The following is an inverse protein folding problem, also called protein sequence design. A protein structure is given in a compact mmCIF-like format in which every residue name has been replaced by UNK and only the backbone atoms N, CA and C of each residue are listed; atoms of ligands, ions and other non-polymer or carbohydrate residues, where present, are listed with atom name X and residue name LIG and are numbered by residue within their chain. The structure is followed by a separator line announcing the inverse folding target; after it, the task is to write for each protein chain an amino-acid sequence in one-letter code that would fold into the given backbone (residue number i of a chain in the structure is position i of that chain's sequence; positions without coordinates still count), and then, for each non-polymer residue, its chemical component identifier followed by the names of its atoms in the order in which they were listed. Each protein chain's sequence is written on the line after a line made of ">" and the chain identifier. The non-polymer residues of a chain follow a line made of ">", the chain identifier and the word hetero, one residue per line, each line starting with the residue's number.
data_IF_548262170461
#
_entry.id   IF_548262170461
#
_cell.length_a   1.000
_cell.length_b   1.000
_cell.length_c   1.000
_cell.angle_alpha   90.00
_cell.angle_beta   90.00
_cell.angle_gamma   90.00
#
_symmetry.space_group_name_H-M   'P 1'
#
loop_
_entity.id
_entity.type
_entity.pdbx_description
1 polymer ?
#
# COMPACT_ATOMS: atom_id res chain seq x y z
N UNK A 1 4.02 27.68 -3.68
CA UNK A 1 3.27 26.75 -3.56
C UNK A 1 2.78 26.62 -1.88
N UNK A 2 1.98 26.95 -1.40
CA UNK A 2 1.21 26.85 0.18
C UNK A 2 1.68 25.54 0.59
N UNK A 3 2.02 24.81 1.75
CA UNK A 3 2.43 23.40 2.79
C UNK A 3 1.09 23.32 3.16
N UNK A 4 0.24 24.20 3.59
CA UNK A 4 -0.61 23.65 3.97
C UNK A 4 -1.83 23.05 2.26
N UNK A 5 -1.68 23.60 1.42
CA UNK A 5 -2.36 23.29 0.44
C UNK A 5 -2.02 21.84 -0.06
N UNK A 6 -0.56 21.65 -0.20
CA UNK A 6 0.36 20.29 -0.37
C UNK A 6 -0.18 18.86 0.79
N UNK A 7 -0.14 19.63 1.56
CA UNK A 7 -0.54 18.60 2.36
C UNK A 7 -2.23 18.28 2.39
N UNK A 8 -3.20 19.00 2.41
CA UNK A 8 -4.31 18.91 2.02
C UNK A 8 -4.59 17.91 0.60
N UNK A 9 -4.15 18.60 -0.24
CA UNK A 9 -4.13 17.36 -1.97
C UNK A 9 -3.32 16.05 -1.62
N UNK A 10 -2.39 15.74 -0.99
CA UNK A 10 -1.89 14.90 -0.59
C UNK A 10 -2.89 13.43 0.22
N UNK A 11 -3.67 13.83 1.30
CA UNK A 11 -4.26 13.99 2.27
C UNK A 11 -5.37 13.27 1.69
N UNK A 12 -6.58 14.48 0.79
CA UNK A 12 -7.80 14.08 0.71
C UNK A 12 -7.73 13.66 -0.85
N UNK A 13 -6.83 14.24 -1.53
CA UNK A 13 -6.98 13.59 -3.04
C UNK A 13 -6.19 12.43 -3.62
N UNK A 14 -5.26 12.27 -3.19
CA UNK A 14 -4.59 11.47 -3.75
C UNK A 14 -4.86 9.81 -3.29
N UNK A 15 -4.63 9.00 -4.49
CA UNK A 15 -4.82 7.85 -3.87
C UNK A 15 -4.21 7.12 -2.98
N UNK A 16 -5.23 6.29 -2.08
CA UNK A 16 -4.34 5.67 -0.89
C UNK A 16 -2.99 4.79 -1.91
N UNK A 17 -2.41 4.05 -2.70
CA UNK A 17 -1.69 3.26 -3.16
C UNK A 17 -0.63 3.78 -3.53
N UNK A 18 -0.99 5.49 -4.56
CA UNK A 18 0.41 6.21 -4.43
C UNK A 18 1.03 7.00 -3.28
N UNK A 19 0.25 6.59 -1.77
CA UNK A 19 1.18 7.56 -0.55
C UNK A 19 2.26 6.55 -0.51
N UNK A 20 3.32 7.19 -0.49
CA UNK A 20 4.45 6.14 0.34
C UNK A 20 4.61 6.67 1.61
N UNK A 21 5.48 5.56 2.28
CA UNK A 21 6.05 6.12 3.96
C UNK A 21 6.81 7.56 3.60
N UNK A 22 7.43 7.52 3.01
CA UNK A 22 8.33 8.83 2.74
C UNK A 22 7.58 10.27 2.52
N UNK A 23 6.73 10.03 1.59
CA UNK A 23 5.10 11.28 1.53
C UNK A 23 4.71 11.04 3.18
N UNK A 24 4.04 10.49 3.88
CA UNK A 24 3.21 10.60 4.92
C UNK A 24 5.01 11.02 5.94
N UNK A 25 5.70 10.88 5.86
CA UNK A 25 6.68 11.75 6.86
C UNK A 25 7.00 12.29 6.95
N UNK A 26 7.05 13.19 5.19
CA UNK A 26 7.44 14.54 5.08
C UNK A 26 5.75 15.41 5.17
N UNK A 27 4.58 14.65 5.12
CA UNK A 27 3.05 15.44 5.60
C UNK A 27 3.46 15.45 6.80
N UNK A 28 3.73 14.92 7.68
CA UNK A 28 3.87 14.99 8.99
C UNK A 28 5.22 16.15 9.74
N UNK A 29 6.05 16.32 9.26
CA UNK A 29 7.18 16.97 9.14
C UNK A 29 6.76 18.50 8.84
N UNK A 30 5.80 18.71 8.01
CA UNK A 30 5.37 19.65 7.52
C UNK A 30 3.85 20.54 8.34
N UNK A 31 3.01 19.41 9.01
CA UNK A 31 2.32 19.71 10.22
C UNK A 31 2.62 20.07 11.00
N UNK A 32 3.88 19.34 11.61
CA UNK A 32 5.14 20.22 12.87
C UNK A 32 5.32 21.83 12.76
N UNK A 33 6.05 22.10 11.41
CA UNK A 33 6.40 22.86 11.17
C UNK A 33 5.30 24.36 11.00
N UNK A 34 3.68 23.75 10.46
CA UNK A 34 2.76 24.64 10.85
C UNK A 34 2.04 24.69 12.42
N UNK A 35 2.47 23.98 12.53
CA UNK A 35 1.63 24.34 14.35
C UNK A 35 2.37 24.79 15.13
N UNK A 36 3.97 25.09 14.95
CA UNK A 36 5.22 25.77 15.32
C UNK A 36 4.71 26.85 15.08
N UNK A 37 4.71 27.01 13.79
CA UNK A 37 3.74 28.87 13.42
C UNK A 37 2.42 29.27 14.32
N UNK A 38 2.01 28.60 14.97
CA UNK A 38 0.58 28.97 15.75
C UNK A 38 -0.54 28.01 14.72
N UNK A 39 -0.17 27.44 13.47
CA UNK A 39 -1.79 26.78 12.82
C UNK A 39 -2.10 25.82 14.12
N UNK A 40 -3.60 25.94 14.37
CA UNK A 40 -4.08 25.10 15.14
C UNK A 40 -4.74 23.66 13.64
N UNK A 41 -4.06 22.70 13.15
CA UNK A 41 -4.29 21.37 12.43
C UNK A 41 -5.35 20.79 12.93
N UNK A 42 -5.57 20.50 14.24
CA UNK A 42 -5.63 18.93 14.77
C UNK A 42 -6.22 18.31 13.81
N UNK A 43 -7.58 18.55 13.06
CA UNK A 43 -8.19 18.01 11.93
C UNK A 43 -7.19 17.31 10.82
N UNK A 44 -5.96 18.05 10.63
CA UNK A 44 -5.24 16.80 9.80
C UNK A 44 -4.44 15.99 10.22
N UNK A 45 -3.93 16.33 11.41
CA UNK A 45 -3.32 15.46 12.22
C UNK A 45 -4.37 14.20 12.29
N UNK A 46 -5.58 14.16 12.85
CA UNK A 46 -5.88 13.29 12.70
C UNK A 46 -6.79 12.43 11.21
N UNK A 47 -6.45 13.25 10.54
CA UNK A 47 -6.29 12.74 8.67
C UNK A 47 -5.77 12.04 8.41
N UNK A 48 -4.31 12.50 8.97
CA UNK A 48 -3.03 11.77 8.35
C UNK A 48 -2.88 10.68 9.38
N UNK A 49 -3.43 10.67 10.57
CA UNK A 49 -3.66 8.99 10.97
C UNK A 49 -4.12 7.72 10.79
N UNK A 50 -5.40 8.50 10.33
CA UNK A 50 -6.15 7.80 9.21
C UNK A 50 -5.74 6.82 8.25
N UNK A 51 -5.26 8.22 7.55
CA UNK A 51 -4.57 7.77 5.76
C UNK A 51 -3.78 6.55 5.80
N UNK A 52 -2.74 6.82 7.03
CA UNK A 52 -1.73 6.29 7.79
C UNK A 52 -1.93 4.70 8.32
N UNK A 53 -2.90 4.27 8.85
CA UNK A 53 -3.85 3.32 9.00
C UNK A 53 -3.86 2.36 8.07
N UNK A 54 -5.01 3.01 7.10
CA UNK A 54 -5.08 2.41 5.71
C UNK A 54 -4.29 2.35 4.58
N UNK A 55 -2.99 2.92 5.11
CA UNK A 55 -2.18 2.28 4.09
C UNK A 55 -1.13 1.49 4.43
N UNK A 56 -0.71 1.15 5.82
CA UNK A 56 -0.13 -0.04 6.31
C UNK A 56 -1.39 -1.13 6.65
N UNK A 57 -2.30 -0.95 6.45
CA UNK A 57 -3.67 -2.43 6.26
C UNK A 57 -3.34 -2.62 4.60
N UNK A 58 -3.60 -1.29 3.68
CA UNK A 58 -3.15 -1.90 2.26
C UNK A 58 -1.84 -3.19 1.91
N UNK A 59 -1.13 -2.27 2.39
CA UNK A 59 0.22 -2.67 2.26
C UNK A 59 0.65 -4.33 2.86
N UNK A 60 -0.17 -4.53 3.57
CA UNK A 60 -0.59 -6.10 4.48
C UNK A 60 -1.47 -6.82 3.24
N UNK A 61 -2.10 -6.26 2.42
CA UNK A 61 -3.34 -7.11 1.73
C UNK A 61 -2.23 -7.11 0.27
N UNK A 62 -1.53 -6.13 -0.23
CA UNK A 62 -0.45 -6.08 -1.32
C UNK A 62 0.58 -7.47 -0.93
N UNK A 63 1.08 -7.30 -0.02
CA UNK A 63 2.03 -8.27 0.72
C UNK A 63 0.77 -9.97 0.76
N UNK A 64 -0.24 -10.11 1.00
CA UNK A 64 -0.77 -11.80 1.05
C UNK A 64 -1.12 -11.32 -0.56
N UNK A 65 -1.61 -10.93 -0.74
CA UNK A 65 -1.57 -10.99 -2.29
C UNK A 65 -1.36 -11.54 -2.88
N UNK A 66 0.26 -11.38 -2.83
CA UNK A 66 1.78 -11.03 -3.67
C UNK A 66 2.02 -13.00 -2.99
N UNK A 67 1.89 -13.53 -2.33
CA UNK A 67 2.03 -14.69 -1.11
C UNK A 67 0.93 -15.69 -2.35
N UNK A 68 -0.14 -14.89 -2.50
CA UNK A 68 -1.10 -15.71 -2.85
C UNK A 68 -0.88 -16.30 -4.57
N UNK A 69 -0.56 -15.17 -5.02
CA UNK A 69 -0.01 -14.82 -6.58
C UNK A 69 1.09 -16.60 -6.53
N UNK A 70 1.72 -16.31 -5.98
CA UNK A 70 3.51 -17.61 -5.44
C UNK A 70 2.84 -18.96 -5.47
N UNK A 71 1.99 -19.06 -4.14
CA UNK A 71 1.22 -20.29 -4.19
C UNK A 71 0.48 -20.57 -5.54
N UNK A 72 0.08 -19.97 -6.32
CA UNK A 72 -0.76 -19.73 -7.02
C UNK A 72 0.29 -20.59 -8.97
N UNK A 73 0.74 -19.96 -8.69
CA UNK A 73 2.28 -20.57 -9.47
C UNK A 73 2.97 -21.57 -9.89
N UNK A 74 2.67 -21.83 -8.12
CA UNK A 74 3.20 -23.26 -7.64
C UNK A 74 2.81 -24.39 -7.84
N UNK A 75 1.02 -24.10 -7.80
CA UNK A 75 0.56 -25.30 -7.84
C UNK A 75 -0.18 -25.09 -9.54
N UNK A 76 -0.29 -24.40 -10.05
CA UNK A 76 -0.08 -24.43 -11.74
C UNK A 76 1.00 -25.30 -12.32
N UNK A 77 2.53 -25.38 -12.05
CA UNK A 77 3.45 -25.95 -12.18
C UNK A 77 3.21 -27.26 -11.69
N UNK A 78 2.75 -28.05 -10.61
CA UNK A 78 2.24 -29.01 -10.10
C UNK A 78 1.49 -29.20 -10.82
N UNK A 79 0.60 -29.34 -10.97
CA UNK A 79 -0.66 -29.45 -12.05
C UNK A 79 0.11 -29.59 -13.62
N UNK A 80 0.56 -29.50 -14.47
CA UNK A 80 1.44 -29.44 -15.36
C UNK A 80 2.17 -30.90 -15.58
N UNK A 81 2.78 -30.69 -14.14
CA UNK A 81 3.81 -31.52 -13.84
C UNK A 81 3.20 -33.08 -14.03
N UNK A 82 2.11 -33.11 -12.98
CA UNK A 82 1.45 -34.59 -13.15
C UNK A 82 0.66 -34.66 -14.16
N UNK A 83 -0.12 -33.34 -15.24
CA UNK A 83 -0.42 -34.00 -16.23
C UNK A 83 0.23 -34.60 -17.55
N UNK A 84 2.16 -34.26 -17.12
CA UNK A 84 2.50 -34.83 -18.18
C UNK A 84 3.00 -36.28 -17.70
N UNK A 85 2.90 -36.35 -16.63
CA UNK A 85 3.25 -37.88 -16.08
C UNK A 85 2.14 -38.81 -16.55
N UNK A 86 0.69 -38.02 -16.10
CA UNK A 86 -0.56 -38.96 -16.60
C UNK A 86 -0.26 -39.33 -18.24
N UNK A 87 0.39 -38.75 -18.92
CA UNK A 87 0.56 -38.72 -20.43
C UNK A 87 1.44 -39.87 -20.86
N UNK A 88 2.52 -39.71 -20.20
CA UNK A 88 3.75 -40.72 -20.34
C UNK A 88 3.33 -42.16 -19.46
N UNK A 89 2.54 -42.21 -19.00
CA UNK A 89 2.17 -43.51 -18.58
C UNK A 89 0.74 -43.93 -19.08
N UNK A 90 0.07 -43.41 -20.25
CA UNK A 90 -1.00 -43.59 -21.31
C UNK A 90 -0.34 -44.46 -22.17
N UNK A 91 0.66 -43.09 -22.84
CA UNK A 91 1.54 -43.60 -23.96
C UNK A 91 2.57 -44.74 -23.62
N UNK A 92 3.17 -45.43 -22.87
CA UNK A 92 3.67 -46.29 -22.57
C UNK A 92 3.18 -47.76 -22.31
#
# INVERSE_FOLDING_TARGET
>A
MNILLRIYEKLYNSPLEKLTEGELSNISKGLLDLTQAGFKLEWLREKLEKVSLERKKLSGYEAQAKELEKQLKSLELMMCNLKAEIKLKAES
#
